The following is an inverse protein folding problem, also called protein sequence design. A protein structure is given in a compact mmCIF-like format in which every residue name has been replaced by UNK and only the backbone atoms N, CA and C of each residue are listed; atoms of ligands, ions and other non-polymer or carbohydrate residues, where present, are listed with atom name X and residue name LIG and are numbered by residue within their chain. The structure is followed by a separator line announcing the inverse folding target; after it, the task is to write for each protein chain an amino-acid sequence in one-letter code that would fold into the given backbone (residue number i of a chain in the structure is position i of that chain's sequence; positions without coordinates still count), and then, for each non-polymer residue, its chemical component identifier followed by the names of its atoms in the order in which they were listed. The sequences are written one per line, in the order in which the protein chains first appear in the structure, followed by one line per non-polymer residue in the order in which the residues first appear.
data_IF_272882182831
#
_entry.id   IF_272882182831
#
_cell.length_a   1.000
_cell.length_b   1.000
_cell.length_c   1.000
_cell.angle_alpha   90.00
_cell.angle_beta   90.00
_cell.angle_gamma   90.00
#
_symmetry.space_group_name_H-M   'P 1'
#
loop_
_entity.id
_entity.type
_entity.pdbx_description
1 polymer ?
#
# COMPACT_ATOMS: atom_id res chain seq x y z
N UNK A 1 2.72 -7.77 27.09
CA UNK A 1 3.33 -8.15 25.54
C UNK A 1 4.14 -7.08 25.76
N UNK A 2 5.45 -7.13 25.34
CA UNK A 2 6.54 -6.20 25.05
C UNK A 2 6.37 -5.79 23.45
N UNK A 3 6.48 -4.80 23.14
CA UNK A 3 6.32 -4.74 21.44
C UNK A 3 8.19 -4.50 21.69
N UNK A 4 8.39 -5.31 20.53
CA UNK A 4 9.77 -5.20 20.25
C UNK A 4 10.01 -4.05 19.03
N UNK A 5 10.41 -3.07 19.68
CA UNK A 5 11.27 -1.72 19.12
C UNK A 5 12.50 -1.58 18.29
N UNK A 6 12.90 -3.14 18.05
CA UNK A 6 14.18 -3.24 17.25
C UNK A 6 13.90 -2.92 15.46
N UNK A 7 12.73 -2.98 14.95
CA UNK A 7 12.71 -3.09 13.56
C UNK A 7 11.94 -2.18 13.11
N UNK A 8 12.99 -1.31 12.53
CA UNK A 8 12.22 -0.28 11.56
C UNK A 8 11.40 -0.28 9.95
N UNK A 9 10.19 0.65 10.30
CA UNK A 9 9.30 0.04 9.15
C UNK A 9 10.16 -0.16 7.67
N UNK A 10 11.76 0.61 7.24
CA UNK A 10 12.31 0.60 5.98
C UNK A 10 12.66 -1.51 6.05
N UNK A 11 12.96 -1.94 7.34
CA UNK A 11 13.46 -3.45 7.19
C UNK A 11 12.33 -4.50 7.04
N UNK A 12 11.29 -3.72 7.76
CA UNK A 12 10.25 -4.49 7.23
C UNK A 12 9.67 -4.63 5.65
N UNK A 13 9.49 -3.11 4.96
CA UNK A 13 9.38 -3.10 3.58
C UNK A 13 10.89 -4.02 2.58
N UNK A 14 11.98 -3.75 3.28
CA UNK A 14 13.14 -4.31 2.06
C UNK A 14 13.26 -5.79 2.36
N UNK A 15 12.76 -6.42 3.46
CA UNK A 15 11.98 -7.67 3.73
C UNK A 15 11.28 -8.31 2.87
N UNK A 16 10.59 -7.92 1.97
CA UNK A 16 9.40 -8.67 1.41
C UNK A 16 8.15 -8.95 2.82
N UNK A 17 7.47 -8.48 2.90
CA UNK A 17 6.45 -8.96 4.13
C UNK A 17 6.38 -10.67 4.74
N UNK A 18 7.38 -10.84 5.22
CA UNK A 18 7.10 -12.19 5.32
C UNK A 18 5.64 -12.77 6.22
N UNK A 19 4.93 -13.29 5.96
CA UNK A 19 3.04 -13.55 6.29
C UNK A 19 3.50 -14.36 7.59
N UNK A 20 2.91 -13.70 8.21
CA UNK A 20 2.77 -13.60 9.08
C UNK A 20 1.72 -15.72 9.74
N UNK A 21 2.14 -16.77 9.82
CA UNK A 21 1.60 -17.85 9.55
C UNK A 21 0.90 -18.17 10.71
N UNK A 22 0.24 -16.60 11.86
CA UNK A 22 -1.08 -16.90 12.55
C UNK A 22 -1.98 -16.29 12.03
N UNK A 23 -2.47 -16.29 10.91
CA UNK A 23 -3.81 -15.75 10.42
C UNK A 23 -4.93 -16.92 10.68
N UNK A 24 -5.81 -16.58 11.22
CA UNK A 24 -6.77 -18.06 11.55
C UNK A 24 -7.98 -18.36 10.52
N UNK A 25 -7.13 -17.68 9.39
CA UNK A 25 -7.64 -17.92 7.97
C UNK A 25 -6.89 -18.74 7.39
N UNK A 26 -6.92 -20.36 6.62
CA UNK A 26 -6.03 -20.69 5.84
C UNK A 26 -6.15 -20.33 4.21
N UNK A 27 -5.13 -19.40 4.10
CA UNK A 27 -4.44 -19.22 2.78
C UNK A 27 -5.26 -20.27 1.77
N UNK A 28 -6.04 -20.51 0.87
CA UNK A 28 -6.00 -21.33 -0.45
C UNK A 28 -4.42 -21.11 -1.25
N UNK A 29 -3.46 -22.00 -1.02
CA UNK A 29 -2.32 -22.26 -1.08
C UNK A 29 -1.88 -22.21 -2.79
N UNK A 30 -3.40 -21.78 -3.55
CA UNK A 30 -3.44 -21.65 -5.19
C UNK A 30 -4.53 -20.91 -5.80
N UNK A 31 -5.01 -19.63 -5.09
CA UNK A 31 -5.71 -18.61 -5.71
C UNK A 31 -4.95 -17.80 -6.12
N UNK A 32 -3.65 -17.48 -6.02
CA UNK A 32 -2.80 -16.35 -6.35
C UNK A 32 -3.37 -15.17 -5.56
N UNK A 33 -3.72 -15.05 -4.41
CA UNK A 33 -4.67 -14.01 -3.45
C UNK A 33 -3.93 -13.76 -2.80
N UNK A 34 -3.32 -12.61 -2.28
CA UNK A 34 -2.59 -11.44 -1.53
C UNK A 34 -3.29 -11.56 -0.46
N UNK A 35 -3.07 -12.26 0.83
CA UNK A 35 -4.33 -11.71 1.70
C UNK A 35 -3.16 -10.23 2.68
N UNK A 36 -3.28 -9.17 2.66
CA UNK A 36 -2.94 -8.68 3.58
C UNK A 36 -3.27 -7.99 4.98
N UNK A 37 -2.80 -7.36 6.10
CA UNK A 37 -3.05 -7.12 7.48
C UNK A 37 -3.79 -6.19 7.18
N UNK A 38 -3.68 -5.15 6.61
CA UNK A 38 -4.45 -4.06 6.77
C UNK A 38 -4.43 -3.41 5.22
N UNK A 39 -5.35 -1.87 4.97
CA UNK A 39 -5.63 -1.17 4.03
C UNK A 39 -4.26 -0.60 3.19
N UNK A 40 -3.22 -0.19 4.21
CA UNK A 40 -2.02 0.17 3.98
C UNK A 40 -0.89 -0.42 3.19
N UNK A 41 -0.62 -2.26 3.12
CA UNK A 41 -0.35 -2.76 2.60
C UNK A 41 -1.11 -3.46 1.03
N UNK A 42 -1.91 -3.07 1.22
CA UNK A 42 -2.85 -3.55 -0.23
C UNK A 42 -2.43 -2.10 -1.12
N UNK A 43 -1.78 -1.23 -0.97
CA UNK A 43 -1.62 0.18 -1.62
C UNK A 43 -0.57 -0.29 -2.75
N UNK A 44 -0.54 0.28 -4.40
CA UNK A 44 0.41 -0.21 -5.13
C UNK A 44 -0.37 -1.61 -5.50
N UNK A 45 0.40 -2.25 -6.65
CA UNK A 45 0.52 -3.06 -8.02
C UNK A 45 -0.62 -3.05 -8.52
N UNK A 46 -0.73 -1.38 -8.54
CA UNK A 46 -2.06 -1.02 -9.89
C UNK A 46 -1.48 -1.77 -10.98
N UNK A 47 -2.87 -2.03 -12.25
CA UNK A 47 -2.61 -2.62 -13.14
C UNK A 47 -2.68 -1.65 -14.05
N UNK A 48 -1.69 -2.05 -15.60
CA UNK A 48 -1.69 -1.42 -16.47
C UNK A 48 -2.63 -1.87 -17.32
N UNK A 49 -3.38 -1.04 -17.95
CA UNK A 49 -4.59 -1.24 -18.91
C UNK A 49 -3.64 -0.83 -20.32
N UNK A 50 -3.91 -1.54 -21.63
CA UNK A 50 -3.49 -0.66 -22.74
C UNK A 50 -4.64 -0.31 -23.46
N UNK A 51 -4.81 1.00 -23.97
CA UNK A 51 -5.79 1.83 -24.76
C UNK A 51 -5.60 1.37 -26.00
N UNK A 52 -6.63 0.64 -26.44
CA UNK A 52 -6.69 0.11 -28.00
C UNK A 52 -7.42 0.72 -28.77
N UNK A 53 -8.53 1.63 -28.06
CA UNK A 53 -9.51 2.19 -28.97
C UNK A 53 -9.75 3.67 -29.78
N UNK A 54 -9.14 4.20 -28.43
CA UNK A 54 -9.45 5.74 -28.50
C UNK A 54 -8.25 6.61 -28.77
N UNK A 55 -7.34 5.96 -29.27
CA UNK A 55 -5.95 5.79 -30.18
C UNK A 55 -5.55 5.59 -31.17
N UNK A 56 -5.05 6.18 -32.35
CA UNK A 56 -5.06 5.67 -33.56
C UNK A 56 -3.32 6.03 -33.68
N UNK A 57 -2.60 5.04 -32.83
CA UNK A 57 -0.98 5.70 -33.40
C UNK A 57 -0.28 3.75 -33.36
N UNK A 58 1.21 3.98 -34.15
CA UNK A 58 1.92 2.63 -33.74
C UNK A 58 2.19 2.74 -32.79
N UNK A 59 2.17 3.42 -31.49
CA UNK A 59 2.52 3.29 -30.01
C UNK A 59 1.82 2.49 -29.46
N UNK A 60 2.54 1.97 -28.60
CA UNK A 60 1.88 1.54 -27.50
C UNK A 60 1.73 2.36 -26.27
N UNK A 61 0.06 2.32 -26.00
CA UNK A 61 -0.01 3.41 -24.70
C UNK A 61 -0.73 2.75 -23.85
N UNK A 62 -0.32 3.07 -22.41
CA UNK A 62 -0.79 2.32 -21.24
C UNK A 62 -1.28 3.48 -20.42
N UNK A 63 -2.40 2.98 -19.58
CA UNK A 63 -3.29 3.47 -18.80
C UNK A 63 -2.52 3.37 -17.24
N UNK A 64 -1.94 3.66 -16.47
CA UNK A 64 -1.87 3.04 -14.89
C UNK A 64 -3.33 3.63 -14.09
N UNK A 65 -3.82 2.18 -13.45
CA UNK A 65 -5.36 2.27 -12.38
C UNK A 65 -5.07 2.53 -11.83
N UNK A 66 -4.59 3.92 -11.34
CA UNK A 66 -4.65 4.33 -9.37
C UNK A 66 -5.77 4.05 -8.71
N UNK A 67 -6.96 4.32 -9.62
CA UNK A 67 -8.75 3.78 -8.56
C UNK A 67 -8.18 2.58 -8.04
N UNK A 68 -7.54 1.47 -8.73
CA UNK A 68 -7.80 0.33 -7.81
C UNK A 68 -6.70 0.27 -6.35
N UNK A 69 -6.28 1.18 -5.51
CA UNK A 69 -5.77 1.44 -4.51
C UNK A 69 -7.29 1.35 -3.80
N UNK A 70 -6.73 1.12 -2.14
CA UNK A 70 -8.12 0.95 -1.35
C UNK A 70 -9.30 1.54 -1.23
N UNK A 71 -8.71 3.12 -1.63
CA UNK A 71 -9.50 4.31 -1.54
C UNK A 71 -9.90 5.06 -3.08
N UNK A 72 -9.87 4.02 -3.69
CA UNK A 72 -9.65 4.26 -5.00
C UNK A 72 -8.84 5.93 -5.92
N UNK A 73 -8.12 6.05 -4.79
CA UNK A 73 -7.10 6.88 -5.50
C UNK A 73 -5.58 6.76 -5.33
N UNK A 74 -5.16 7.49 -6.32
CA UNK A 74 -3.71 8.02 -6.41
C UNK A 74 -3.00 8.21 -4.84
N UNK A 75 -4.06 8.75 -4.18
CA UNK A 75 -3.74 9.77 -2.69
C UNK A 75 -3.28 8.88 -1.57
N UNK A 76 -3.70 7.63 -1.79
CA UNK A 76 -3.70 6.49 -1.09
C UNK A 76 -1.94 6.11 -0.78
N UNK A 77 -0.94 6.54 -1.78
CA UNK A 77 0.54 6.34 -2.05
C UNK A 77 0.89 7.35 -1.03
N UNK A 78 0.52 8.73 -1.14
CA UNK A 78 1.22 10.09 -0.55
C UNK A 78 0.90 9.98 0.87
N UNK A 79 -0.66 9.46 1.10
CA UNK A 79 -1.01 9.69 2.56
C UNK A 79 -0.04 8.27 3.16
N UNK A 80 -0.52 7.38 3.07
CA UNK A 80 0.45 6.07 3.84
C UNK A 80 2.15 6.47 4.02
N UNK A 81 2.58 7.01 3.13
CA UNK A 81 4.12 7.49 3.01
C UNK A 81 4.20 8.34 3.93
N UNK A 82 3.37 9.50 3.94
CA UNK A 82 3.62 10.92 5.44
C UNK A 82 2.96 10.58 6.41
N UNK A 83 2.24 9.09 6.62
CA UNK A 83 2.09 8.59 8.26
C UNK A 83 3.67 8.04 8.52
N UNK A 84 3.85 7.10 7.49
CA UNK A 84 4.75 6.22 7.88
C UNK A 84 5.98 7.14 8.64
N UNK A 85 6.43 7.90 7.74
CA UNK A 85 7.90 8.93 7.29
C UNK A 85 7.54 9.81 8.80
N UNK A 86 6.32 10.53 9.07
CA UNK A 86 5.85 10.97 10.29
C UNK A 86 6.39 10.32 11.43
N UNK A 87 6.01 8.86 11.53
CA UNK A 87 5.96 7.62 12.69
C UNK A 87 7.25 7.48 12.80
N UNK A 88 7.87 7.23 12.04
CA UNK A 88 9.76 7.17 11.79
C UNK A 88 10.26 8.27 12.47
N UNK A 89 10.03 9.45 12.05
CA UNK A 89 10.78 10.65 12.53
C UNK A 89 10.10 10.60 14.40
N UNK A 90 9.33 10.12 14.61
CA UNK A 90 8.53 10.30 16.04
C UNK A 90 7.78 11.46 16.14
N UNK A 91 7.70 12.29 14.35
CA UNK A 91 6.57 13.50 14.36
C UNK A 91 5.37 12.90 15.08
N UNK A 92 4.49 11.92 14.64
CA UNK A 92 3.13 11.17 14.96
C UNK A 92 3.48 10.08 15.90
N UNK A 93 2.80 10.59 17.41
CA UNK A 93 2.10 9.54 18.22
C UNK A 93 0.94 9.29 18.73
N UNK A 94 0.70 8.35 19.17
CA UNK A 94 -0.32 8.27 19.63
C UNK A 94 -1.43 8.94 20.72
N UNK A 95 -2.70 9.10 19.98
CA UNK A 95 -3.55 10.48 20.41
C UNK A 95 -3.19 11.61 19.63
N UNK A 96 -2.19 11.89 18.65
CA UNK A 96 -2.30 13.18 18.35
C UNK A 96 -3.15 13.00 17.10
N UNK A 97 -3.77 14.74 16.48
CA UNK A 97 -4.30 14.70 15.42
C UNK A 97 -3.70 15.28 14.04
N UNK A 98 -4.00 14.39 13.25
CA UNK A 98 -3.40 14.70 11.61
C UNK A 98 -4.58 15.97 11.39
N UNK A 99 -3.83 17.18 10.67
CA UNK A 99 -4.58 18.08 9.80
C UNK A 99 -4.27 18.38 8.94
N UNK A 100 -5.06 18.16 7.97
CA UNK A 100 -4.46 18.27 6.24
C UNK A 100 -5.73 18.77 5.38
N UNK A 101 -5.27 19.97 4.91
CA UNK A 101 -6.53 20.81 3.88
C UNK A 101 -6.89 20.03 2.85
N UNK A 102 -7.90 20.48 2.53
CA UNK A 102 -8.38 19.71 1.15
C UNK A 102 -8.97 20.52 0.17
N UNK A 103 -8.73 20.19 -0.59
CA UNK A 103 -9.31 21.09 -1.74
C UNK A 103 -10.76 20.32 -2.64
#
# INVERSE_FOLDING_TARGET
MAYDESMTLKSKIAQGVKMSTDSAFPTPKNLGIAVYSNNAEAIGNTPLIRINRSISSPATVLAKIESRNPAFSVKCRIGAALIADAEEKGLLKPGMHIVEPTS
#
